data_IF_210948388220
#
_entry.id   IF_210948388220
#
_cell.length_a   1.000
_cell.length_b   1.000
_cell.length_c   1.000
_cell.angle_alpha   90.00
_cell.angle_beta   90.00
_cell.angle_gamma   90.00
#
_symmetry.space_group_name_H-M   'P 1'
#
loop_
_entity.id
_entity.type
_entity.pdbx_description
1 polymer ?
#
# COMPACT_ATOMS: atom_id res chain seq x y z
N UNK A 1 12.02 8.25 6.55
CA UNK A 1 10.88 8.55 6.38
C UNK A 1 9.84 8.67 7.77
N UNK A 2 8.92 8.69 7.86
CA UNK A 2 8.05 8.75 8.99
C UNK A 2 6.43 8.14 8.73
N UNK A 3 6.68 7.42 9.77
CA UNK A 3 5.01 6.89 9.67
C UNK A 3 3.88 7.79 9.39
N UNK A 4 4.00 8.99 9.70
CA UNK A 4 3.33 10.10 9.22
C UNK A 4 2.77 10.14 8.09
N UNK A 5 4.26 10.42 6.84
CA UNK A 5 3.93 10.47 5.78
C UNK A 5 3.22 9.27 4.72
N UNK A 6 3.41 8.19 5.22
CA UNK A 6 2.81 6.95 5.07
C UNK A 6 1.66 6.93 5.21
N UNK A 7 0.83 7.10 6.22
CA UNK A 7 -0.26 7.49 6.93
C UNK A 7 -1.03 8.29 6.00
N UNK A 8 -0.51 9.55 5.80
CA UNK A 8 -0.85 10.81 4.78
C UNK A 8 -1.21 10.75 3.73
N UNK A 9 -0.06 9.51 2.83
CA UNK A 9 -0.47 8.99 1.64
C UNK A 9 -1.29 8.02 1.68
N UNK A 10 -1.32 7.07 2.43
CA UNK A 10 -2.90 6.40 2.35
C UNK A 10 -4.48 6.69 2.87
N UNK A 11 -4.15 7.81 3.51
CA UNK A 11 -5.47 8.83 3.89
C UNK A 11 -5.56 9.57 2.48
N UNK A 12 -4.95 10.40 1.75
CA UNK A 12 -5.21 11.61 0.64
C UNK A 12 -5.84 10.20 -0.61
N UNK A 13 -5.33 8.77 -0.55
CA UNK A 13 -6.15 7.87 -1.21
C UNK A 13 -7.24 7.32 -1.03
N UNK A 14 -7.72 7.36 0.44
CA UNK A 14 -8.50 6.52 1.21
C UNK A 14 -8.67 5.38 1.27
N UNK A 15 -7.57 5.34 1.22
CA UNK A 15 -6.73 3.53 1.67
C UNK A 15 -6.81 3.20 2.95
N UNK A 16 -8.36 2.33 3.72
CA UNK A 16 -7.83 1.65 4.96
C UNK A 16 -6.73 0.91 5.02
N UNK A 17 -5.98 0.90 6.47
CA UNK A 17 -4.98 -0.24 6.81
C UNK A 17 -4.88 -0.53 7.90
N UNK A 18 -4.56 -1.93 8.59
CA UNK A 18 -4.41 -2.33 9.53
C UNK A 18 -4.00 -2.30 10.15
N UNK A 19 -2.33 -1.79 9.69
CA UNK A 19 -1.34 -1.34 10.91
C UNK A 19 -0.27 -0.99 9.80
N UNK A 20 0.78 0.28 10.01
CA UNK A 20 2.37 0.15 9.73
C UNK A 20 2.98 -0.25 10.57
N UNK A 21 3.86 -0.90 10.05
CA UNK A 21 5.49 -1.43 11.34
C UNK A 21 6.77 -0.90 10.63
N UNK A 22 7.36 -0.80 11.47
CA UNK A 22 9.02 -0.38 11.36
C UNK A 22 9.92 -1.76 11.50
N UNK A 23 9.88 -2.84 10.98
CA UNK A 23 10.37 -4.02 10.85
C UNK A 23 11.96 -4.10 10.98
N UNK A 24 12.54 -4.50 11.35
CA UNK A 24 14.38 -5.45 11.28
C UNK A 24 13.96 -5.82 9.80
N UNK A 25 14.65 -5.64 8.78
CA UNK A 25 14.88 -6.42 7.76
C UNK A 25 15.66 -7.25 7.39
N UNK A 26 15.83 -8.06 6.77
CA UNK A 26 16.25 -9.13 5.90
C UNK A 26 18.23 -9.38 5.89
N UNK A 27 18.66 -9.77 5.53
CA UNK A 27 19.74 -10.03 4.60
C UNK A 27 20.53 -8.80 3.75
N UNK A 28 19.26 -8.35 2.72
CA UNK A 28 19.61 -7.17 2.03
C UNK A 28 18.76 -5.89 2.38
N UNK A 29 17.85 -5.39 3.42
CA UNK A 29 17.68 -3.87 4.05
C UNK A 29 17.82 -4.79 5.64
N UNK A 30 18.74 -3.80 6.32
CA UNK A 30 18.89 -3.38 7.64
C UNK A 30 17.39 -3.36 8.54
N UNK A 31 16.44 -2.41 8.05
CA UNK A 31 15.35 -1.81 8.56
C UNK A 31 14.30 -1.53 7.21
N UNK A 32 13.18 -2.02 7.43
CA UNK A 32 12.18 -1.73 6.53
C UNK A 32 10.59 -1.62 7.27
N UNK A 33 9.83 -0.72 6.11
CA UNK A 33 8.21 -0.65 6.34
C UNK A 33 7.71 -1.40 5.97
N UNK A 34 6.57 -1.99 6.91
CA UNK A 34 5.63 -2.67 6.41
C UNK A 34 4.02 -1.89 6.87
N UNK A 35 3.37 -2.12 5.48
CA UNK A 35 1.76 -1.85 5.98
C UNK A 35 0.60 -2.98 5.59
N UNK A 36 -0.04 -3.54 6.55
CA UNK A 36 -0.70 -4.23 6.70
C UNK A 36 -2.47 -4.15 6.07
N UNK A 37 -2.77 -4.60 4.90
CA UNK A 37 -4.09 -4.11 4.89
C UNK A 37 -5.23 -5.12 4.61
N UNK A 38 -6.53 -4.87 4.79
CA UNK A 38 -7.59 -6.16 5.05
C UNK A 38 -7.95 -6.72 4.01
N UNK A 39 -8.09 -7.92 3.98
CA UNK A 39 -8.51 -8.60 2.22
C UNK A 39 -9.52 -7.44 1.81
N UNK A 40 -10.64 -7.38 2.66
CA UNK A 40 -11.50 -6.41 1.76
C UNK A 40 -10.86 -5.29 1.49
N UNK A 41 -10.08 -4.19 1.61
CA UNK A 41 -8.98 -3.52 1.27
C UNK A 41 -8.31 -3.90 0.13
N UNK A 42 -7.66 -5.07 0.26
CA UNK A 42 -7.16 -5.68 -1.13
C UNK A 42 -7.97 -5.98 -2.12
N UNK A 43 -8.97 -6.67 -2.32
CA UNK A 43 -10.30 -6.57 -3.25
C UNK A 43 -10.59 -5.20 -3.55
N UNK A 44 -11.04 -4.48 -3.08
CA UNK A 44 -11.36 -3.28 -3.10
C UNK A 44 -10.09 -2.11 -4.06
N UNK A 45 -9.05 -2.33 -4.46
CA UNK A 45 -7.62 -2.02 -5.00
C UNK A 45 -7.61 -2.88 -5.83
N UNK A 46 -8.10 -4.38 -6.63
CA UNK A 46 -7.64 -5.09 -7.37
C UNK A 46 -8.78 -4.32 -8.62
N UNK A 47 -10.52 -4.44 -7.67
CA UNK A 47 -11.37 -3.90 -8.44
C UNK A 47 -11.81 -2.09 -8.99
N UNK A 48 -10.32 -1.30 -8.68
CA UNK A 48 -10.11 -0.33 -8.45
C UNK A 48 -9.48 -0.11 -9.48
N UNK A 49 -8.12 -0.61 -9.74
CA UNK A 49 -7.13 -1.01 -10.88
C UNK A 49 -7.63 -1.26 -12.32
N UNK A 50 -8.39 -2.31 -11.96
CA UNK A 50 -8.94 -2.82 -13.47
C UNK A 50 -9.99 -1.97 -14.25
N UNK A 51 -10.88 -0.72 -12.99
CA UNK A 51 -11.47 0.29 -14.00
C UNK A 51 -10.64 1.18 -14.74
N UNK A 52 -9.61 2.02 -13.69
CA UNK A 52 -8.48 2.65 -14.51
C UNK A 52 -7.61 2.47 -15.38
N UNK A 53 -7.92 0.95 -16.40
CA UNK A 53 -6.86 0.93 -16.80
C UNK A 53 -5.25 0.74 -16.71
N UNK A 54 -4.63 1.73 -16.08
CA UNK A 54 -3.10 1.60 -15.34
C UNK A 54 -3.10 0.41 -14.62
N UNK A 55 -2.24 -0.58 -14.81
CA UNK A 55 -1.45 -1.86 -14.66
C UNK A 55 -2.59 -2.69 -13.93
N UNK A 56 -3.04 -3.62 -13.81
CA UNK A 56 -3.48 -4.85 -13.12
C UNK A 56 -3.24 -5.23 -11.88
N UNK A 57 -3.42 -4.54 -10.69
CA UNK A 57 -2.94 -5.04 -9.45
C UNK A 57 -2.71 -6.45 -9.54
N UNK A 58 -1.81 -7.14 -9.15
CA UNK A 58 -2.07 -8.53 -9.13
C UNK A 58 -2.02 -9.21 -7.32
N UNK A 59 -2.26 -10.10 -7.05
CA UNK A 59 -1.90 -10.79 -5.40
C UNK A 59 -0.53 -10.37 -5.25
N UNK A 60 0.48 -10.95 -6.53
CA UNK A 60 1.43 -10.83 -5.56
C UNK A 60 2.47 -9.35 -5.49
N UNK A 61 1.66 -7.82 -5.77
CA UNK A 61 2.14 -6.82 -5.09
C UNK A 61 2.03 -6.86 -3.69
N UNK A 62 0.93 -7.81 -2.99
CA UNK A 62 0.37 -7.38 -1.48
C UNK A 62 1.12 -8.59 -1.04
N UNK A 63 1.76 -9.36 -1.67
CA UNK A 63 2.60 -10.70 -1.15
C UNK A 63 3.62 -9.66 -0.15
N UNK A 64 4.22 -8.91 -0.73
CA UNK A 64 5.47 -8.25 0.03
C UNK A 64 4.54 -6.25 0.24
N UNK A 65 4.09 -6.07 0.78
CA UNK A 65 3.62 -4.64 1.21
C UNK A 65 4.83 -3.87 2.29
N UNK A 66 6.07 -4.10 1.70
CA UNK A 66 6.79 -3.84 2.53
C UNK A 66 7.96 -3.16 1.82
N UNK A 67 9.33 -2.84 2.72
CA UNK A 67 10.22 -2.64 1.89
C UNK A 67 11.22 -0.91 2.15
N UNK A 68 12.25 -0.48 1.63
CA UNK A 68 12.50 0.60 2.48
C UNK A 68 11.63 1.71 2.23
N UNK A 69 11.90 3.24 2.79
CA UNK A 69 11.00 4.16 2.50
C UNK A 69 10.61 4.28 1.24
N UNK A 70 11.62 4.42 0.01
CA UNK A 70 11.22 4.86 -1.54
C UNK A 70 10.59 3.82 -1.85
N UNK A 71 10.66 2.17 -1.94
CA UNK A 71 9.97 1.13 -2.36
C UNK A 71 8.71 1.74 -1.55
N UNK A 72 8.38 1.90 -0.42
CA UNK A 72 6.56 1.81 0.01
C UNK A 72 5.52 2.89 -0.70
N UNK A 73 6.90 4.01 -0.83
CA UNK A 73 6.31 5.15 -1.27
C UNK A 73 5.79 4.98 -3.41
N UNK A 74 6.70 4.26 -3.65
CA UNK A 74 6.63 4.10 -5.07
C UNK A 74 5.00 2.54 -4.45
N UNK A 75 5.33 1.95 -4.08
CA UNK A 75 3.76 1.38 -4.05
C UNK A 75 2.79 1.67 -3.86
N UNK A 76 2.63 2.95 -2.75
CA UNK A 76 1.33 3.45 -2.21
C UNK A 76 1.19 4.67 -3.48
N UNK A 77 2.36 4.84 -4.36
CA UNK A 77 1.76 5.71 -5.39
C UNK A 77 1.32 5.46 -6.22
N UNK A 78 1.36 4.00 -6.91
CA UNK A 78 0.60 2.81 -7.71
C UNK A 78 -0.52 2.01 -7.17
N UNK A 79 -0.67 2.74 -6.13
CA UNK A 79 -2.44 2.36 -5.69
C UNK A 79 -2.99 2.91 -6.46
N UNK A 80 -4.51 2.52 -6.85
CA UNK A 80 -5.54 3.59 -7.24
C UNK A 80 -6.47 4.30 -6.07
N UNK A 81 -7.06 5.06 -6.23
CA UNK A 81 -7.79 6.11 -5.22
C UNK A 81 -8.53 5.37 -5.35
N UNK A 82 -9.24 5.01 -3.83
CA UNK A 82 -10.26 4.38 -3.20
C UNK A 82 -11.44 5.58 -2.98
N UNK A 83 -11.18 7.22 -3.27
CA UNK A 83 -11.92 8.13 -2.24
C UNK A 83 -13.28 8.36 -3.26
N UNK A 84 -14.51 7.80 -2.73
CA UNK A 84 -15.47 8.36 -3.33
C UNK A 84 -15.53 6.61 -3.60
N UNK A 85 -15.25 5.72 -3.85
CA UNK A 85 -15.68 4.47 -4.06
C UNK A 85 -16.66 3.99 -3.31
N UNK A 86 -16.92 4.36 -2.08
CA UNK A 86 -18.01 4.41 -1.21
C UNK A 86 -19.38 5.12 -1.49
N UNK A 87 -19.97 4.35 -2.20
CA UNK A 87 -21.51 5.06 -2.06
C UNK A 87 -22.37 3.71 -0.99
#
# INVERSE_FOLDING_TARGET
>A
MSIRKIKSALNKKGIPFIKIEWVRGNSECESEWFIEFTEGTKRDLFEASKKDGEGELTADHFNYSGGNAEAVMEFIDELPCLKGVRA
#
